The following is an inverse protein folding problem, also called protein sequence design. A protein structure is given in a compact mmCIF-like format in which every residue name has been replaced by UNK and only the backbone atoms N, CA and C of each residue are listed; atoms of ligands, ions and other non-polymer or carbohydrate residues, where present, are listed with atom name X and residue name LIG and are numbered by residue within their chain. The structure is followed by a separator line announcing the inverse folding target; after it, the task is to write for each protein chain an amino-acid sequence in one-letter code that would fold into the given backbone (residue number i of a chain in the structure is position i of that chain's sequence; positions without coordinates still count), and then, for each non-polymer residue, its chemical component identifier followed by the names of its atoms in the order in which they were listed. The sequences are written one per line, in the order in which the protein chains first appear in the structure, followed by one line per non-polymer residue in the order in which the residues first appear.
data_IF_369534613655
#
_entry.id   IF_369534613655
#
_cell.length_a   1.000
_cell.length_b   1.000
_cell.length_c   1.000
_cell.angle_alpha   90.00
_cell.angle_beta   90.00
_cell.angle_gamma   90.00
#
_symmetry.space_group_name_H-M   'P 1'
#
loop_
_entity.id
_entity.type
_entity.pdbx_description
1 polymer ?
#
# COMPACT_ATOMS: atom_id res chain seq x y z
N UNK A 1 3.52 18.62 -4.20
CA UNK A 1 3.68 17.57 -3.35
C UNK A 1 3.84 15.81 -4.30
N UNK A 2 5.12 15.68 -3.71
CA UNK A 2 5.85 14.53 -4.65
C UNK A 2 5.42 13.29 -3.48
N UNK A 3 5.54 12.05 -4.37
CA UNK A 3 4.96 10.56 -3.33
C UNK A 3 6.15 10.33 -4.35
N UNK A 4 6.74 9.13 -2.49
CA UNK A 4 7.86 7.58 -3.53
C UNK A 4 7.37 6.76 -4.26
N UNK A 5 7.96 6.43 -5.11
CA UNK A 5 7.43 4.81 -6.06
C UNK A 5 8.62 4.25 -6.15
N UNK A 6 8.86 2.97 -6.42
CA UNK A 6 9.92 2.07 -6.29
C UNK A 6 9.87 1.91 -8.25
N UNK A 7 10.86 1.30 -8.49
CA UNK A 7 10.83 0.80 -9.97
C UNK A 7 11.21 -0.53 -9.85
N UNK A 8 9.75 -1.32 -10.61
CA UNK A 8 10.01 -3.07 -10.33
C UNK A 8 10.10 -3.55 -11.79
N UNK A 9 10.40 -4.64 -12.09
CA UNK A 9 10.24 -5.37 -13.52
C UNK A 9 8.90 -5.24 -14.43
N UNK A 10 8.02 -4.35 -13.72
CA UNK A 10 6.38 -4.41 -14.38
C UNK A 10 6.59 -2.91 -14.59
N UNK A 11 6.99 -2.04 -13.50
CA UNK A 11 7.09 -0.68 -13.23
C UNK A 11 7.20 -0.15 -12.36
N UNK A 12 6.74 1.35 -12.37
CA UNK A 12 6.52 1.72 -11.13
C UNK A 12 5.50 1.26 -10.02
N UNK A 13 5.71 1.08 -8.62
CA UNK A 13 4.74 0.91 -7.47
C UNK A 13 4.80 1.80 -6.83
N UNK A 14 3.48 1.76 -6.11
CA UNK A 14 3.55 2.72 -4.91
C UNK A 14 3.76 1.78 -3.63
N UNK A 15 4.76 2.54 -2.74
CA UNK A 15 5.21 2.04 -1.37
C UNK A 15 3.87 2.14 -0.31
N UNK A 16 2.64 1.31 0.02
CA UNK A 16 2.09 1.58 1.28
C UNK A 16 2.43 0.40 2.54
N UNK A 17 2.52 1.12 3.50
CA UNK A 17 2.86 0.60 4.71
C UNK A 17 1.61 0.39 5.58
N UNK A 18 1.39 -1.05 6.44
CA UNK A 18 0.60 -0.94 7.35
C UNK A 18 0.87 -0.43 8.66
N UNK A 19 2.10 -0.48 8.92
CA UNK A 19 2.12 0.67 9.96
C UNK A 19 3.27 1.90 10.03
N UNK A 20 3.59 2.82 10.78
CA UNK A 20 4.13 3.83 10.73
C UNK A 20 5.80 3.68 10.29
N UNK A 21 6.12 2.61 11.58
CA UNK A 21 7.26 2.21 12.01
C UNK A 21 8.07 1.12 11.19
N UNK A 22 7.43 0.52 10.16
CA UNK A 22 7.55 0.11 8.97
C UNK A 22 7.99 0.84 7.78
N UNK A 23 7.42 2.02 7.63
CA UNK A 23 7.87 3.37 6.84
C UNK A 23 9.03 3.57 7.32
N UNK A 24 9.05 4.00 8.38
CA UNK A 24 10.35 4.43 8.96
C UNK A 24 11.72 4.06 8.92
N UNK A 25 11.32 2.54 9.26
CA UNK A 25 12.62 1.85 8.92
C UNK A 25 13.11 1.24 7.63
N UNK A 26 11.82 1.34 6.49
CA UNK A 26 12.26 1.08 5.26
C UNK A 26 13.10 2.40 4.66
N UNK A 27 12.58 4.10 5.20
CA UNK A 27 13.79 4.93 5.07
C UNK A 27 15.43 5.03 5.48
N UNK A 28 14.87 4.37 6.79
CA UNK A 28 16.38 4.64 8.00
C UNK A 28 17.28 3.15 6.85
N UNK A 29 16.91 2.14 6.48
CA UNK A 29 17.92 1.12 5.24
C UNK A 29 17.46 1.47 4.14
N UNK A 30 17.61 3.15 3.64
CA UNK A 30 17.62 3.49 2.43
C UNK A 30 16.79 3.43 1.44
N UNK A 31 15.73 2.28 1.58
CA UNK A 31 14.64 1.69 0.55
C UNK A 31 14.44 2.99 -0.48
N UNK A 32 14.45 4.57 -0.24
CA UNK A 32 14.31 5.31 -0.87
C UNK A 32 15.49 5.86 -1.86
N UNK A 33 16.76 5.29 -1.81
CA UNK A 33 17.77 6.10 -1.93
C UNK A 33 18.17 7.20 -2.40
N UNK A 34 17.88 7.38 -1.23
CA UNK A 34 18.30 8.98 -0.93
C UNK A 34 17.54 9.71 0.04
N UNK A 35 18.38 10.58 0.31
CA UNK A 35 17.42 11.66 1.57
C UNK A 35 16.28 12.68 1.56
N UNK A 36 15.54 13.04 2.47
CA UNK A 36 14.28 14.15 2.26
C UNK A 36 13.04 13.60 2.25
N UNK A 37 13.45 12.19 2.45
CA UNK A 37 11.81 11.32 2.31
C UNK A 37 11.55 11.66 3.53
N UNK A 38 9.45 11.77 4.29
CA UNK A 38 9.14 11.60 5.57
C UNK A 38 8.04 10.67 5.02
N UNK A 39 7.55 10.14 6.30
CA UNK A 39 6.49 9.10 6.40
C UNK A 39 5.23 10.20 6.74
N UNK A 40 3.99 9.69 5.62
CA UNK A 40 2.85 10.57 5.91
C UNK A 40 1.68 9.27 6.29
N UNK A 41 1.17 9.48 7.31
CA UNK A 41 -0.08 8.33 7.51
C UNK A 41 -1.08 9.14 6.69
N UNK A 42 -1.92 8.38 6.32
CA UNK A 42 -2.85 8.52 4.94
C UNK A 42 -4.20 7.83 5.08
N UNK A 43 -5.51 8.14 5.14
CA UNK A 43 -6.76 7.23 5.20
C UNK A 43 -6.89 6.37 4.04
N UNK A 44 -7.83 5.28 4.04
CA UNK A 44 -8.33 4.44 2.45
C UNK A 44 -8.89 5.97 1.42
N UNK A 45 -9.42 7.14 1.76
CA UNK A 45 -9.93 7.29 0.70
C UNK A 45 -9.31 8.40 0.11
N UNK A 46 -8.32 8.89 1.12
CA UNK A 46 -7.06 9.89 0.35
C UNK A 46 -6.07 8.85 -0.45
N UNK A 47 -5.53 7.69 0.03
CA UNK A 47 -4.75 6.77 -0.93
C UNK A 47 -5.61 6.89 -2.09
N UNK A 48 -7.05 5.96 -2.16
CA UNK A 48 -8.09 6.31 -3.52
C UNK A 48 -7.98 7.52 -4.28
N UNK A 49 -7.55 8.30 -3.24
CA UNK A 49 -7.66 10.03 -4.27
C UNK A 49 -6.17 10.23 -4.65
N UNK A 50 -5.14 9.68 -4.01
CA UNK A 50 -3.83 9.56 -5.13
C UNK A 50 -3.81 8.58 -5.99
N UNK A 51 -4.10 7.51 -5.97
CA UNK A 51 -4.33 6.31 -6.97
C UNK A 51 -4.66 7.09 -7.88
N UNK A 52 -6.26 7.62 -7.92
CA UNK A 52 -6.95 8.05 -8.64
C UNK A 52 -6.53 9.38 -9.53
N UNK A 53 -5.74 10.16 -8.50
CA UNK A 53 -5.07 11.48 -9.50
C UNK A 53 -3.14 11.07 -9.27
N UNK A 54 -2.28 11.86 -8.73
CA UNK A 54 -1.21 12.13 -8.43
C UNK A 54 -0.64 10.86 -9.04
N UNK A 55 -1.21 9.65 -8.52
CA UNK A 55 -0.31 8.43 -8.91
C UNK A 55 -0.76 6.86 -9.74
N UNK A 56 -1.97 7.80 -10.38
CA UNK A 56 -3.00 7.36 -11.61
C UNK A 56 -1.78 6.70 -12.70
N UNK A 57 -0.62 6.66 -12.82
CA UNK A 57 -0.16 5.68 -13.69
C UNK A 57 0.98 4.44 -13.42
N UNK A 58 0.87 4.58 -11.75
CA UNK A 58 1.76 3.42 -11.19
C UNK A 58 1.34 2.37 -11.77
N UNK A 59 2.10 0.85 -11.75
CA UNK A 59 1.53 -0.25 -12.27
C UNK A 59 0.86 -1.12 -10.97
N UNK A 60 1.04 -0.78 -10.18
CA UNK A 60 0.64 -1.47 -8.38
C UNK A 60 1.07 -0.72 -7.44
N UNK A 61 0.89 -1.43 -6.28
CA UNK A 61 0.78 -0.94 -4.50
C UNK A 61 2.14 -1.94 -4.17
N UNK A 62 2.97 -1.87 -3.72
CA UNK A 62 3.64 -2.62 -2.48
C UNK A 62 3.64 -2.42 -1.81
N UNK A 63 3.20 -3.69 -1.05
CA UNK A 63 2.67 -3.92 0.35
C UNK A 63 3.98 -4.05 1.14
N UNK A 64 4.45 -3.08 2.04
CA UNK A 64 5.12 -3.41 3.36
C UNK A 64 6.60 -4.01 2.93
N UNK A 65 6.74 -3.55 1.61
CA UNK A 65 8.59 -3.66 1.37
C UNK A 65 9.32 -3.49 2.36
N UNK A 66 10.41 -4.42 2.38
CA UNK A 66 11.47 -4.58 3.22
C UNK A 66 12.85 -4.22 1.98
N UNK A 67 13.61 -3.47 2.61
CA UNK A 67 14.15 -2.71 1.90
C UNK A 67 15.77 -3.43 1.61
N UNK A 68 15.70 -4.73 1.83
CA UNK A 68 16.83 -5.82 1.38
C UNK A 68 15.94 -6.55 0.54
N UNK A 69 14.70 -6.54 0.20
CA UNK A 69 14.13 -6.98 -1.16
C UNK A 69 14.70 -5.96 -1.87
N UNK A 70 15.72 -5.35 -2.31
CA UNK A 70 16.19 -4.50 -3.60
C UNK A 70 16.28 -5.46 -4.03
N UNK A 71 16.75 -6.79 -4.69
CA UNK A 71 16.48 -7.53 -5.58
C UNK A 71 15.03 -6.98 -6.36
N UNK A 72 14.91 -6.63 -7.53
CA UNK A 72 13.71 -6.08 -8.39
C UNK A 72 12.73 -7.29 -8.49
N UNK A 73 13.39 -8.88 -7.98
CA UNK A 73 12.49 -10.16 -8.13
C UNK A 73 11.64 -10.63 -6.94
N UNK A 74 12.25 -9.69 -5.86
CA UNK A 74 11.14 -9.90 -4.43
C UNK A 74 9.96 -8.55 -4.38
N UNK A 75 10.34 -7.27 -4.92
CA UNK A 75 9.32 -6.44 -4.55
C UNK A 75 7.51 -7.00 -5.17
N UNK A 76 7.91 -8.22 -6.68
CA UNK A 76 6.89 -8.45 -7.07
C UNK A 76 5.99 -9.07 -6.48
N UNK A 77 6.33 -10.13 -5.27
CA UNK A 77 5.74 -10.64 -4.74
C UNK A 77 4.58 -10.03 -3.67
N UNK A 78 5.42 -8.76 -3.06
CA UNK A 78 4.22 -7.77 -2.88
C UNK A 78 3.46 -6.95 -3.34
N UNK A 79 3.60 -6.87 -4.30
CA UNK A 79 3.47 -6.29 -5.49
C UNK A 79 1.73 -6.44 -5.63
N UNK A 80 0.90 -5.57 -5.56
CA UNK A 80 -0.92 -5.86 -5.93
C UNK A 80 -1.26 -4.43 -7.29
N UNK A 81 -1.66 -5.19 -8.17
CA UNK A 81 -1.61 -4.23 -9.56
C UNK A 81 -2.96 -3.11 -9.28
N UNK A 82 -2.77 -2.13 -9.34
CA UNK A 82 -3.34 -0.87 -9.09
C UNK A 82 -4.99 -0.66 -9.18
N UNK A 83 -5.63 -1.56 -10.15
CA UNK A 83 -6.86 -1.38 -10.31
C UNK A 83 -7.49 -2.69 -9.22
N UNK A 84 -6.81 -3.86 -8.78
CA UNK A 84 -7.21 -4.80 -8.14
C UNK A 84 -7.06 -4.25 -6.23
N UNK A 85 -5.65 -3.37 -6.68
CA UNK A 85 -5.83 -3.03 -4.92
C UNK A 85 -7.04 -1.57 -4.60
N UNK A 86 -7.25 -0.82 -5.75
CA UNK A 86 -8.21 0.30 -5.91
C UNK A 86 -9.37 -0.62 -5.46
N UNK A 87 -10.03 -1.55 -5.77
CA UNK A 87 -11.29 -2.40 -5.92
C UNK A 87 -11.68 -2.87 -4.51
N UNK A 88 -10.31 -3.55 -3.98
CA UNK A 88 -10.31 -3.76 -2.38
C UNK A 88 -10.52 -2.88 -1.80
N UNK A 89 -9.99 -1.67 -1.76
CA UNK A 89 -9.83 -0.61 -0.63
C UNK A 89 -11.31 -0.04 -1.11
N UNK A 90 -12.13 0.13 -1.94
CA UNK A 90 -13.37 0.95 -2.13
C UNK A 90 -14.39 -0.26 -1.60
N UNK A 91 -14.00 -1.24 -1.46
CA UNK A 91 -15.00 -2.51 -1.00
C UNK A 91 -14.24 -2.53 1.15
N UNK A 92 -13.39 -1.71 1.28
CA UNK A 92 -13.24 -1.67 2.55
C UNK A 92 -13.48 -0.42 3.67
N UNK A 93 -13.64 0.65 2.22
CA UNK A 93 -14.52 2.07 2.76
C UNK A 93 -15.89 1.83 2.85
N UNK A 94 -16.44 0.88 1.85
CA UNK A 94 -17.85 0.82 2.28
C UNK A 94 -18.17 -0.39 2.64
N UNK A 95 -17.25 -0.93 3.49
CA UNK A 95 -18.15 -2.27 4.72
C UNK A 95 -18.92 -1.41 5.35
N UNK A 96 -19.66 -1.78 6.37
CA UNK A 96 -20.09 -0.79 7.49
C UNK A 96 -19.07 -1.54 8.45
N UNK A 97 -18.46 -0.12 9.29
CA UNK A 97 -17.37 -0.18 10.20
C UNK A 97 -18.08 -0.82 11.47
N UNK A 98 -18.26 -2.19 11.74
CA UNK A 98 -19.10 -2.90 12.01
C UNK A 98 -19.31 -4.61 11.98
N UNK A 99 -18.24 -5.01 12.83
CA UNK A 99 -17.57 -6.69 12.88
C UNK A 99 -19.02 -6.86 13.86
N UNK A 100 -20.08 -7.17 13.91
CA UNK A 100 -21.16 -7.95 14.33
C UNK A 100 -20.85 -9.21 13.83
N UNK A 101 -20.26 -10.22 14.70
CA UNK A 101 -20.71 -11.89 14.46
C UNK A 101 -22.03 -11.65 15.20
N UNK A 102 -22.81 -12.46 13.77
CA UNK A 102 -23.72 -13.06 13.97
C UNK A 102 -23.92 -14.28 14.61
N UNK A 103 -24.78 -14.10 15.97
CA UNK A 103 -24.71 -15.61 17.09
C UNK A 103 -25.03 -16.36 16.09
N UNK A 104 -24.62 -17.92 15.72
CA UNK A 104 -25.15 -18.77 15.07
C UNK A 104 -26.17 -19.04 16.47
N UNK A 105 -27.45 -19.18 16.13
CA UNK A 105 -28.90 -19.49 16.46
C UNK A 105 -28.93 -21.02 16.19
N UNK A 106 -28.16 -21.81 17.50
CA UNK A 106 -27.90 -23.24 17.83
C UNK A 106 -29.90 -23.58 17.55
N UNK A 107 -30.49 -24.68 16.35
CA UNK A 107 -31.53 -24.86 16.66
C UNK A 107 -31.65 -26.34 15.75
N UNK A 108 -31.52 -27.31 16.28
CA UNK A 108 -32.22 -28.22 16.41
C UNK A 108 -31.71 -29.70 17.02
#
# INVERSE_FOLDING_TARGET
MRVLTLMTGEGEVLPVFSFREEAELFLMLGGAGGEGWRVRETRGGELLSLLSGLCRNVAGVALDPFPELGRTSLLSLVCVGRERFVQRLLRAEGAPSGGALRPVSGGC
#
